data_IF_076161242181
#
_entry.id   IF_076161242181
#
_cell.length_a   1.000
_cell.length_b   1.000
_cell.length_c   1.000
_cell.angle_alpha   90.00
_cell.angle_beta   90.00
_cell.angle_gamma   90.00
#
_symmetry.space_group_name_H-M   'P 1'
#
loop_
_entity.id
_entity.type
_entity.pdbx_description
1 polymer ?
#
# COMPACT_ATOMS: atom_id res chain seq x y z
N UNK A 1 -30.52 2.00 13.87
CA UNK A 1 -29.86 2.57 14.69
C UNK A 1 -28.45 2.20 14.48
N UNK A 2 -27.54 2.05 13.90
CA UNK A 2 -26.06 1.46 13.02
C UNK A 2 -25.09 1.79 14.37
N UNK A 3 -24.96 1.06 15.73
CA UNK A 3 -23.94 1.42 16.34
C UNK A 3 -22.50 1.40 15.77
N UNK A 4 -22.27 2.68 15.46
CA UNK A 4 -21.11 2.74 14.84
C UNK A 4 -19.93 2.40 15.99
N UNK A 5 -19.25 1.35 15.86
CA UNK A 5 -18.24 0.31 16.44
C UNK A 5 -17.32 1.25 16.35
N UNK A 6 -16.14 1.44 18.00
CA UNK A 6 -15.30 2.11 17.70
C UNK A 6 -14.71 2.59 17.01
N UNK A 7 -14.20 3.74 16.27
CA UNK A 7 -13.34 3.83 15.29
C UNK A 7 -11.96 3.38 15.83
N UNK A 8 -11.57 2.16 15.14
CA UNK A 8 -10.35 1.40 15.54
C UNK A 8 -9.19 2.09 14.09
N UNK A 9 -8.37 3.09 14.77
CA UNK A 9 -7.62 3.40 14.01
C UNK A 9 -5.89 2.33 13.76
N UNK A 10 -6.07 1.76 15.10
CA UNK A 10 -4.81 1.03 15.30
C UNK A 10 -4.96 -0.28 13.77
N UNK A 11 -6.49 -0.79 13.43
CA UNK A 11 -6.28 -1.52 12.58
C UNK A 11 -5.52 -0.90 11.16
N UNK A 12 -6.03 0.60 10.96
CA UNK A 12 -5.99 1.64 9.69
C UNK A 12 -4.26 1.61 9.65
N UNK A 13 -3.80 1.87 10.67
CA UNK A 13 -2.51 2.01 11.02
C UNK A 13 -1.95 0.60 10.43
N UNK A 14 -2.04 -0.20 10.52
CA UNK A 14 -1.41 -1.84 10.70
C UNK A 14 -1.35 -1.90 9.54
N UNK A 15 -2.68 -1.44 8.54
CA UNK A 15 -3.36 -2.15 7.28
C UNK A 15 -2.42 -1.39 6.43
N UNK A 16 -2.26 -0.09 6.90
CA UNK A 16 -1.02 1.12 5.59
C UNK A 16 0.06 1.01 5.80
N UNK A 17 0.41 0.34 7.49
CA UNK A 17 2.16 -0.05 7.11
C UNK A 17 2.32 -1.01 6.17
N UNK A 18 1.38 -2.16 6.44
CA UNK A 18 1.07 -3.47 6.17
C UNK A 18 1.19 -3.41 4.32
N UNK A 19 0.54 -2.30 3.80
CA UNK A 19 0.85 -2.49 2.15
C UNK A 19 1.79 -1.56 1.59
N UNK A 20 2.62 -0.74 2.91
CA UNK A 20 3.80 -0.15 2.78
C UNK A 20 5.33 -0.74 2.34
N UNK A 21 5.15 -1.90 3.26
CA UNK A 21 6.14 -3.04 3.54
C UNK A 21 6.39 -4.33 2.75
N UNK A 22 5.06 -4.76 2.28
CA UNK A 22 5.16 -6.02 2.01
C UNK A 22 5.59 -6.02 0.87
N UNK A 23 5.86 -5.14 -0.34
CA UNK A 23 5.67 -4.82 -1.70
C UNK A 23 7.38 -4.74 -1.47
N UNK A 24 8.11 -4.02 -0.33
CA UNK A 24 9.02 -3.73 -0.22
C UNK A 24 10.52 -5.00 -0.50
N UNK A 25 11.18 -4.87 -1.22
CA UNK A 25 12.45 -5.48 -1.19
C UNK A 25 13.94 -4.49 -1.38
N UNK A 26 14.99 -4.64 -0.28
CA UNK A 26 15.96 -3.74 -0.38
C UNK A 26 17.49 -4.50 -0.90
N UNK A 27 17.87 -3.76 -2.03
CA UNK A 27 19.00 -4.15 -2.65
C UNK A 27 20.49 -3.80 -2.33
N UNK A 28 19.74 -2.79 -0.88
CA UNK A 28 21.43 -2.30 -0.35
C UNK A 28 22.17 -3.91 0.04
N UNK A 29 23.80 -3.61 -0.74
CA UNK A 29 23.93 -4.96 0.19
C UNK A 29 26.05 -4.15 -0.10
N UNK A 30 26.91 -4.52 1.62
CA UNK A 30 28.00 -3.73 1.67
C UNK A 30 28.58 -5.09 1.59
N UNK A 31 30.20 -4.72 1.07
CA UNK A 31 30.90 -5.80 1.12
C UNK A 31 31.94 -6.47 2.61
N UNK A 32 31.43 -7.54 2.96
CA UNK A 32 32.33 -7.59 4.00
C UNK A 32 33.73 -7.99 4.20
N UNK A 33 34.26 -8.19 5.26
CA UNK A 33 35.64 -8.00 4.97
C UNK A 33 36.33 -9.40 4.19
N UNK A 34 35.29 -10.28 4.16
CA UNK A 34 36.02 -11.59 3.27
C UNK A 34 35.90 -11.17 1.52
N UNK A 35 34.75 -10.48 1.60
CA UNK A 35 34.16 -10.60 0.09
C UNK A 35 35.01 -9.07 -0.61
N UNK A 36 35.36 -8.03 0.40
CA UNK A 36 36.87 -7.17 -0.51
C UNK A 36 37.76 -7.59 -0.80
N UNK A 37 38.53 -7.00 -2.13
CA UNK A 37 39.76 -7.61 -2.81
C UNK A 37 41.33 -7.44 -1.99
N UNK A 38 42.01 -8.27 -2.11
CA UNK A 38 43.75 -8.30 -1.32
C UNK A 38 44.14 -9.27 -0.23
N UNK A 39 44.25 -8.68 0.57
CA UNK A 39 43.80 -9.12 2.08
C UNK A 39 44.45 -10.17 2.64
N UNK A 40 44.72 -11.12 2.07
CA UNK A 40 45.59 -12.36 2.26
C UNK A 40 46.66 -12.57 3.09
N UNK A 41 47.74 -11.78 3.06
CA UNK A 41 48.80 -11.60 4.14
C UNK A 41 48.18 -10.64 5.14
N UNK A 42 49.66 -11.12 6.29
CA UNK A 42 49.24 -9.96 7.52
C UNK A 42 50.35 -8.85 7.16
N UNK A 43 49.93 -8.05 7.68
CA UNK A 43 50.38 -6.60 7.11
C UNK A 43 51.69 -6.98 7.85
N UNK A 44 51.93 -7.22 9.11
CA UNK A 44 53.24 -7.50 9.60
C UNK A 44 53.79 -8.44 10.77
N UNK A 45 54.71 -9.07 11.41
CA UNK A 45 54.80 -10.08 12.60
C UNK A 45 54.15 -9.06 13.77
N UNK A 46 53.61 -10.49 14.46
CA UNK A 46 53.20 -10.29 15.53
C UNK A 46 53.48 -9.78 16.80
N UNK A 47 55.29 -9.10 16.55
CA UNK A 47 55.66 -8.69 17.86
C UNK A 47 57.51 -7.99 17.23
N UNK A 48 57.99 -7.26 17.62
CA UNK A 48 58.80 -6.68 17.57
C UNK A 48 58.87 -5.10 16.33
N UNK A 49 57.19 -4.84 15.87
CA UNK A 49 57.24 -3.64 15.25
C UNK A 49 56.73 -2.86 16.01
N UNK A 50 56.43 -2.69 17.32
CA UNK A 50 56.15 -1.79 17.93
C UNK A 50 54.53 -1.07 17.40
N UNK A 51 53.68 -1.60 16.79
CA UNK A 51 53.01 -1.07 16.23
C UNK A 51 51.60 -2.32 16.62
N UNK A 52 50.39 -1.55 16.55
CA UNK A 52 49.16 -2.44 17.26
C UNK A 52 49.29 -3.56 15.79
N UNK A 53 48.21 -4.64 16.57
CA UNK A 53 48.74 -6.10 15.63
C UNK A 53 47.17 -6.00 15.08
N UNK A 54 47.32 -6.11 12.97
CA UNK A 54 46.30 -6.86 12.58
C UNK A 54 46.98 -8.05 11.93
N UNK A 55 45.78 -8.62 11.51
CA UNK A 55 45.60 -9.89 10.83
C UNK A 55 45.54 -9.79 9.67
N UNK A 56 44.66 -8.56 8.89
CA UNK A 56 44.25 -7.94 7.66
C UNK A 56 44.23 -6.60 7.42
N UNK A 57 44.58 -6.47 6.19
CA UNK A 57 44.51 -4.74 5.71
C UNK A 57 42.81 -4.74 5.33
N UNK A 58 42.03 -5.67 5.02
CA UNK A 58 40.66 -4.96 4.77
C UNK A 58 39.76 -5.65 6.46
N UNK A 59 40.49 -5.21 7.40
CA UNK A 59 39.70 -5.36 8.34
C UNK A 59 38.55 -3.97 8.57
N UNK A 60 37.26 -4.04 9.06
CA UNK A 60 36.56 -2.83 9.49
C UNK A 60 37.22 -1.65 10.03
N UNK A 61 38.34 -2.12 10.85
CA UNK A 61 38.98 -0.57 11.84
C UNK A 61 39.99 -0.08 10.65
N UNK A 62 40.11 -0.81 9.38
CA UNK A 62 41.35 0.14 8.10
C UNK A 62 40.47 0.47 6.87
N UNK A 63 41.12 1.69 7.06
CA UNK A 63 40.47 2.36 5.60
C UNK A 63 39.95 1.79 4.42
N UNK A 64 39.33 1.30 3.82
CA UNK A 64 39.00 0.53 2.54
C UNK A 64 39.15 -1.00 3.16
N UNK A 65 38.62 -1.35 4.45
CA UNK A 65 38.09 -2.31 4.76
C UNK A 65 36.74 -2.73 4.02
N UNK A 66 36.41 -3.90 4.98
CA UNK A 66 34.76 -4.56 4.55
C UNK A 66 34.08 -3.84 5.91
N UNK A 67 33.21 -4.08 5.90
CA UNK A 67 32.06 -2.98 6.35
C UNK A 67 31.77 -4.54 7.51
N UNK A 68 31.64 -4.05 8.61
CA UNK A 68 31.70 -4.94 9.77
C UNK A 68 29.78 -5.87 10.25
N UNK A 69 28.85 -4.58 10.31
CA UNK A 69 27.90 -4.62 10.40
C UNK A 69 26.92 -3.43 9.20
N UNK A 70 26.69 -4.01 8.33
CA UNK A 70 26.34 -3.17 7.04
C UNK A 70 24.75 -4.07 6.35
N UNK A 71 23.91 -3.45 5.55
CA UNK A 71 23.13 -4.08 4.95
C UNK A 71 23.80 -5.73 4.11
N UNK A 72 22.79 -6.41 4.09
CA UNK A 72 23.16 -7.94 3.63
C UNK A 72 21.96 -8.43 2.70
N UNK A 73 21.74 -7.54 1.35
CA UNK A 73 20.84 -7.44 0.05
C UNK A 73 21.08 -8.73 -0.74
N UNK A 74 20.12 -9.11 -1.24
CA UNK A 74 18.43 -8.59 -1.47
C UNK A 74 17.71 -9.39 0.13
N UNK A 75 16.68 -8.11 0.94
CA UNK A 75 16.30 -8.52 1.44
C UNK A 75 15.09 -7.95 1.38
N UNK A 76 13.97 -9.20 2.17
CA UNK A 76 12.34 -9.02 1.51
C UNK A 76 12.07 -8.75 3.32
N UNK A 77 10.44 -7.64 2.86
CA UNK A 77 9.95 -7.11 4.39
C UNK A 77 8.75 -7.68 4.17
N UNK A 78 8.36 -9.23 3.26
CA UNK A 78 6.86 -9.62 2.85
C UNK A 78 6.59 -10.55 4.35
N UNK A 79 5.23 -10.58 4.25
CA UNK A 79 4.74 -10.44 5.49
C UNK A 79 2.83 -10.65 5.56
N UNK A 80 2.22 -11.39 5.49
CA UNK A 80 1.00 -11.34 4.89
C UNK A 80 0.24 -10.92 6.74
N UNK A 81 -1.12 -10.53 6.37
CA UNK A 81 -2.07 -9.97 7.55
C UNK A 81 -3.58 -10.72 7.68
N UNK A 82 -3.93 -11.49 8.43
CA UNK A 82 -4.86 -12.36 8.43
C UNK A 82 -6.14 -11.14 7.72
N UNK A 83 -7.08 -12.34 6.59
CA UNK A 83 -7.66 -11.64 5.66
C UNK A 83 -8.93 -10.75 6.18
N UNK A 84 -9.47 -11.37 7.80
CA UNK A 84 -10.19 -10.37 8.45
C UNK A 84 -9.87 -8.76 8.74
N UNK A 85 -8.34 -9.16 9.29
CA UNK A 85 -7.70 -7.55 9.62
C UNK A 85 -7.88 -6.75 8.43
N UNK A 86 -7.40 -7.28 6.87
CA UNK A 86 -7.27 -6.42 6.01
C UNK A 86 -8.80 -5.80 5.58
N UNK A 87 -9.89 -6.97 5.95
CA UNK A 87 -11.42 -6.35 5.64
C UNK A 87 -12.07 -5.57 6.48
N UNK A 88 -11.25 -5.11 7.98
CA UNK A 88 -12.07 -4.86 8.73
C UNK A 88 -11.16 -3.45 8.87
N UNK A 89 -9.96 -3.30 8.12
CA UNK A 89 -9.24 -2.19 8.01
C UNK A 89 -9.98 -1.21 6.92
N UNK A 90 -10.39 -1.76 5.98
CA UNK A 90 -11.30 -1.15 4.57
C UNK A 90 -12.34 -0.71 5.46
N UNK A 91 -13.34 -1.78 6.07
CA UNK A 91 -14.47 -1.57 6.44
C UNK A 91 -14.12 0.11 7.53
N UNK A 92 -13.07 -0.14 8.58
CA UNK A 92 -12.60 1.29 9.17
C UNK A 92 -12.57 2.79 8.08
N UNK A 93 -12.00 2.17 7.11
CA UNK A 93 -11.70 3.81 6.36
C UNK A 93 -12.43 4.22 5.41
N UNK A 94 -13.81 3.58 5.31
CA UNK A 94 -15.06 3.65 4.78
C UNK A 94 -15.85 4.20 5.51
N UNK A 95 -15.67 3.81 6.89
CA UNK A 95 -16.58 4.46 8.03
C UNK A 95 -15.98 5.90 8.32
N UNK A 96 -14.91 6.06 8.67
CA UNK A 96 -14.56 7.74 9.52
C UNK A 96 -14.49 8.54 7.91
N UNK A 97 -14.31 7.47 6.34
CA UNK A 97 -14.82 8.77 5.48
C UNK A 97 -15.97 8.93 5.40
N UNK A 98 -16.49 8.45 5.63
CA UNK A 98 -18.35 8.36 5.81
C UNK A 98 -18.54 9.89 7.16
N UNK A 99 -17.81 9.28 8.24
CA UNK A 99 -18.09 10.25 9.62
C UNK A 99 -17.75 11.81 9.70
N UNK A 100 -16.25 11.63 8.36
CA UNK A 100 -15.83 12.82 8.74
C UNK A 100 -16.40 13.56 7.46
N UNK A 101 -17.78 13.53 6.62
CA UNK A 101 -18.40 14.06 5.44
C UNK A 101 -17.72 14.07 4.27
N UNK A 102 -16.67 13.23 4.15
CA UNK A 102 -16.06 13.21 3.13
C UNK A 102 -15.85 12.08 2.36
N UNK A 103 -17.19 11.32 2.49
CA UNK A 103 -17.55 10.42 1.25
C UNK A 103 -18.84 10.71 0.78
N UNK A 104 -18.90 10.33 -0.78
CA UNK A 104 -20.23 10.85 -1.39
C UNK A 104 -20.09 9.90 -2.96
N UNK A 105 -21.40 9.60 -2.57
CA UNK A 105 -22.11 8.51 -2.87
C UNK A 105 -22.62 9.28 -4.60
N UNK A 106 -22.41 8.68 -5.37
CA UNK A 106 -22.74 9.06 -7.29
C UNK A 106 -23.71 7.81 -7.87
N UNK A 107 -24.93 8.21 -8.05
CA UNK A 107 -25.41 7.80 -9.18
C UNK A 107 -24.52 6.96 -10.78
N UNK A 108 -23.67 7.59 -11.24
CA UNK A 108 -23.16 7.49 -12.69
C UNK A 108 -22.13 8.18 -12.26
N UNK A 109 -20.75 7.68 -13.28
CA UNK A 109 -20.20 8.77 -13.24
C UNK A 109 -19.40 9.07 -14.59
N UNK A 110 -21.13 9.41 -14.93
CA UNK A 110 -21.17 9.88 -16.53
C UNK A 110 -20.25 11.91 -16.30
N UNK A 111 -19.72 12.31 -17.31
CA UNK A 111 -19.91 13.59 -17.52
C UNK A 111 -19.90 14.07 -18.95
N UNK A 112 -20.51 15.20 -18.73
CA UNK A 112 -21.03 15.86 -20.04
C UNK A 112 -20.33 16.62 -21.20
N UNK A 113 -18.74 16.35 -20.45
CA UNK A 113 -17.62 16.91 -21.47
C UNK A 113 -16.66 15.68 -21.12
N UNK A 114 -15.28 15.71 -21.76
CA UNK A 114 -14.06 14.91 -21.30
C UNK A 114 -13.05 16.20 -20.46
N UNK A 115 -13.99 17.62 -20.63
CA UNK A 115 -12.55 18.62 -20.26
C UNK A 115 -12.10 18.42 -18.52
N UNK A 116 -10.93 18.40 -18.25
CA UNK A 116 -10.78 18.26 -16.95
C UNK A 116 -10.80 19.01 -15.99
N UNK A 117 -11.36 20.37 -16.75
CA UNK A 117 -11.29 21.78 -16.01
C UNK A 117 -12.82 21.52 -15.56
N UNK A 118 -13.41 21.03 -16.33
CA UNK A 118 -15.42 21.13 -15.64
C UNK A 118 -15.32 20.30 -14.73
N UNK A 119 -14.39 19.06 -14.31
CA UNK A 119 -14.22 18.13 -13.45
C UNK A 119 -13.32 18.80 -12.07
N UNK A 120 -12.46 19.66 -12.49
CA UNK A 120 -11.90 20.71 -11.27
C UNK A 120 -13.19 21.73 -10.67
N UNK A 121 -13.83 22.43 -11.50
CA UNK A 121 -14.74 23.33 -11.21
C UNK A 121 -15.91 22.30 -10.54
N UNK A 122 -16.67 21.10 -11.16
CA UNK A 122 -17.55 20.77 -10.46
C UNK A 122 -17.31 19.96 -8.77
N UNK A 123 -16.13 19.81 -8.42
CA UNK A 123 -14.83 19.39 -7.07
C UNK A 123 -14.93 21.03 -6.69
N UNK A 124 -14.92 21.79 -6.78
CA UNK A 124 -14.28 23.02 -6.03
C UNK A 124 -15.95 23.68 -5.66
N UNK A 125 -16.82 23.84 -6.46
CA UNK A 125 -18.35 23.95 -6.43
C UNK A 125 -18.59 22.94 -5.59
N UNK A 126 -18.39 22.08 -5.45
CA UNK A 126 -19.22 20.61 -4.04
C UNK A 126 -18.31 20.69 -3.02
N UNK A 127 -17.21 21.82 -3.06
CA UNK A 127 -16.36 21.64 -1.96
C UNK A 127 -15.60 20.11 -1.49
N UNK A 128 -14.88 19.59 -2.85
CA UNK A 128 -14.87 18.41 -2.23
C UNK A 128 -13.97 18.38 -1.68
N UNK A 129 -12.64 19.35 -2.04
CA UNK A 129 -11.26 19.33 -1.63
C UNK A 129 -10.45 19.16 -2.66
N UNK A 130 -8.92 19.03 -2.25
CA UNK A 130 -8.27 19.16 -3.22
C UNK A 130 -7.37 17.88 -3.94
N UNK A 131 -8.07 17.07 -3.37
CA UNK A 131 -7.90 15.80 -3.48
C UNK A 131 -9.04 14.39 -3.60
N UNK A 132 -9.19 13.96 -4.98
CA UNK A 132 -10.19 13.08 -4.80
C UNK A 132 -10.22 11.88 -5.73
N UNK A 133 -10.46 10.71 -4.80
CA UNK A 133 -10.48 9.50 -5.49
C UNK A 133 -11.81 8.65 -5.98
N UNK A 134 -11.89 8.98 -7.10
CA UNK A 134 -13.06 8.18 -8.00
C UNK A 134 -12.84 6.32 -7.82
N UNK A 135 -14.08 5.74 -7.50
CA UNK A 135 -14.39 4.62 -7.70
C UNK A 135 -15.47 3.82 -8.31
N UNK A 136 -14.85 3.11 -9.77
CA UNK A 136 -15.97 2.61 -10.07
C UNK A 136 -16.13 0.96 -10.28
N UNK A 137 -17.56 -0.04 -10.23
CA UNK A 137 -17.39 -0.70 -10.37
C UNK A 137 -16.55 -2.27 -11.02
N UNK A 138 -16.21 -1.58 -12.82
CA UNK A 138 -15.48 -2.37 -13.57
C UNK A 138 -14.61 -1.70 -14.21
N UNK A 139 -13.26 -2.25 -14.77
CA UNK A 139 -12.57 -1.33 -15.78
C UNK A 139 -13.04 -0.82 -17.27
N UNK A 140 -13.47 -1.73 -17.20
CA UNK A 140 -14.25 -1.66 -19.09
C UNK A 140 -15.48 -0.97 -19.45
N UNK A 141 -16.05 -1.19 -18.10
CA UNK A 141 -17.45 -0.19 -18.21
C UNK A 141 -17.60 1.07 -17.98
N UNK A 142 -15.81 1.91 -17.49
CA UNK A 142 -16.08 3.59 -17.22
C UNK A 142 -16.03 4.33 -18.83
N UNK A 143 -17.03 5.44 -18.14
CA UNK A 143 -17.01 6.01 -19.25
C UNK A 143 -15.93 6.64 -19.96
N UNK A 144 -15.97 6.91 -20.95
CA UNK A 144 -14.45 7.81 -22.23
C UNK A 144 -13.91 9.04 -21.29
N UNK A 145 -15.23 9.89 -20.37
CA UNK A 145 -15.17 11.09 -20.56
C UNK A 145 -14.87 11.00 -19.29
N UNK A 146 -14.86 10.33 -18.38
CA UNK A 146 -14.21 10.59 -16.80
C UNK A 146 -12.91 9.83 -17.03
N UNK A 147 -12.69 8.77 -17.94
CA UNK A 147 -10.92 8.32 -17.88
C UNK A 147 -10.38 9.16 -18.56
N UNK A 148 -10.77 10.43 -19.61
CA UNK A 148 -9.79 11.44 -20.10
C UNK A 148 -9.41 12.02 -18.90
N UNK A 149 -10.64 12.96 -18.70
CA UNK A 149 -10.31 13.86 -17.18
C UNK A 149 -9.65 13.74 -16.57
N UNK A 150 -9.72 12.54 -15.89
CA UNK A 150 -9.34 11.97 -14.79
C UNK A 150 -7.82 11.43 -15.44
N UNK A 151 -7.75 11.54 -16.46
CA UNK A 151 -6.00 11.01 -16.70
C UNK A 151 -4.98 12.27 -16.92
N UNK A 152 -5.96 13.41 -17.14
CA UNK A 152 -5.79 14.79 -17.28
C UNK A 152 -5.01 15.58 -16.10
N UNK A 153 -5.34 14.60 -14.99
CA UNK A 153 -5.17 15.18 -13.51
C UNK A 153 -4.46 14.47 -12.28
N UNK A 154 -3.58 14.90 -11.72
CA UNK A 154 -2.73 14.45 -11.12
C UNK A 154 -2.83 13.95 -9.58
N UNK A 155 -4.76 15.08 -9.06
CA UNK A 155 -5.35 14.74 -7.99
C UNK A 155 -6.55 14.35 -8.03
N UNK A 156 -6.85 13.74 -8.71
CA UNK A 156 -8.27 12.95 -8.74
C UNK A 156 -7.85 11.70 -9.84
N UNK A 157 -7.80 10.44 -9.04
CA UNK A 157 -7.99 9.55 -9.64
C UNK A 157 -9.15 8.46 -10.01
N UNK A 158 -8.66 8.11 -10.51
CA UNK A 158 -10.00 6.61 -11.10
C UNK A 158 -9.33 5.41 -10.90
N UNK A 159 -10.37 4.78 -9.75
CA UNK A 159 -9.47 3.48 -9.59
C UNK A 159 -10.80 2.25 -9.73
N UNK A 160 -11.08 0.98 -9.94
CA UNK A 160 -12.10 0.01 -10.12
C UNK A 160 -12.40 -0.44 -8.77
N UNK A 161 -13.17 -0.82 -8.24
CA UNK A 161 -13.45 -1.37 -6.94
C UNK A 161 -12.68 -2.75 -6.74
N UNK A 162 -11.76 -3.25 -7.15
CA UNK A 162 -11.61 -4.60 -6.98
C UNK A 162 -10.10 -3.75 -6.66
N UNK A 163 -9.41 -2.76 -6.90
CA UNK A 163 -8.47 -2.16 -6.45
C UNK A 163 -8.71 -1.26 -5.61
N UNK A 164 -9.62 -0.85 -4.88
CA UNK A 164 -9.84 -0.25 -3.72
C UNK A 164 -9.03 -0.30 -2.73
N UNK A 165 -8.44 0.10 -1.75
CA UNK A 165 -7.09 0.31 -0.85
C UNK A 165 -7.30 1.27 0.30
N UNK A 166 -6.79 0.62 1.37
CA UNK A 166 -7.01 1.75 2.36
C UNK A 166 -5.46 2.51 2.28
N UNK A 167 -4.57 2.63 1.94
CA UNK A 167 -3.50 3.41 1.79
C UNK A 167 -3.95 4.36 0.89
N UNK A 168 -4.35 4.44 -0.99
CA UNK A 168 -5.14 5.18 -1.41
C UNK A 168 -6.47 6.51 -1.18
N UNK A 169 -7.28 5.44 -0.34
CA UNK A 169 -8.12 6.11 0.53
C UNK A 169 -7.60 7.06 1.63
N UNK A 170 -6.66 6.90 2.02
CA UNK A 170 -5.95 7.86 3.36
C UNK A 170 -5.47 8.75 2.22
N UNK A 171 -5.00 8.36 1.45
CA UNK A 171 -3.83 9.58 0.58
C UNK A 171 -5.05 10.76 0.04
N UNK A 172 -6.37 10.27 -0.66
CA UNK A 172 -7.32 11.34 -0.96
C UNK A 172 -7.96 11.99 0.26
N UNK A 173 -8.34 13.06 0.14
CA UNK A 173 -9.45 13.84 1.12
C UNK A 173 -10.94 13.21 0.99
N UNK A 174 -11.44 13.47 -0.14
CA UNK A 174 -12.58 12.61 -0.85
C UNK A 174 -12.19 11.64 -1.54
N UNK A 175 -13.50 10.87 -1.50
CA UNK A 175 -13.69 9.06 -1.74
C UNK A 175 -14.98 9.44 -2.57
N UNK A 176 -15.35 9.21 -3.99
CA UNK A 176 -16.35 9.16 -4.60
C UNK A 176 -16.65 7.44 -4.86
N UNK A 177 -18.07 7.02 -4.64
CA UNK A 177 -18.59 5.70 -5.02
C UNK A 177 -19.64 5.63 -6.12
N UNK A 178 -19.92 4.58 -6.80
CA UNK A 178 -21.03 4.36 -7.25
C UNK A 178 -22.04 3.56 -6.88
N UNK A 179 -23.34 3.86 -7.03
CA UNK A 179 -24.60 3.12 -6.26
C UNK A 179 -23.76 1.57 -6.41
N UNK A 180 -23.33 0.97 -7.91
CA UNK A 180 -23.12 -0.42 -8.42
C UNK A 180 -22.01 -0.88 -6.86
N UNK A 181 -21.17 0.05 -7.12
CA UNK A 181 -20.01 -0.08 -6.46
C UNK A 181 -20.17 -0.63 -4.92
N UNK A 182 -21.03 0.31 -4.28
CA UNK A 182 -21.67 0.45 -2.96
C UNK A 182 -22.23 -1.01 -2.54
N UNK A 183 -23.10 -1.44 -3.37
CA UNK A 183 -23.71 -2.89 -3.50
C UNK A 183 -22.54 -3.94 -3.78
N UNK A 184 -21.01 -3.68 -4.45
CA UNK A 184 -20.34 -4.68 -4.65
C UNK A 184 -19.50 -4.98 -3.16
N UNK A 185 -19.34 -3.77 -2.59
CA UNK A 185 -18.30 -3.75 -1.87
C UNK A 185 -19.15 -4.31 -0.40
N UNK A 186 -20.64 -3.98 -0.16
CA UNK A 186 -21.15 -4.61 1.39
C UNK A 186 -21.32 -5.98 1.07
N UNK A 187 -21.76 -6.38 -0.22
CA UNK A 187 -21.45 -7.90 -0.44
C UNK A 187 -20.50 -8.82 -0.45
N UNK A 188 -19.44 -7.94 -0.35
CA UNK A 188 -17.74 -8.52 -0.47
C UNK A 188 -17.07 -8.89 1.12
N UNK A 189 -17.63 -7.67 1.68
CA UNK A 189 -17.33 -6.83 2.85
C UNK A 189 -17.92 -8.08 4.14
N UNK A 190 -19.10 -7.88 3.90
CA UNK A 190 -20.13 -8.66 4.85
C UNK A 190 -20.20 -9.92 4.78
N UNK A 191 -19.42 -10.80 3.87
CA UNK A 191 -19.58 -12.56 3.58
C UNK A 191 -18.13 -12.84 4.54
N UNK A 192 -17.68 -12.20 5.01
CA UNK A 192 -16.15 -12.27 5.85
C UNK A 192 -16.47 -11.93 7.16
N UNK A 193 -18.02 -12.04 7.30
CA UNK A 193 -18.41 -12.06 8.99
C UNK A 193 -19.37 -13.13 9.33
N UNK A 194 -20.00 -13.80 8.40
CA UNK A 194 -20.67 -15.13 8.30
C UNK A 194 -19.96 -16.72 8.20
N UNK A 195 -18.78 -16.35 7.26
CA UNK A 195 -18.28 -17.07 6.76
C UNK A 195 -17.17 -18.63 7.85
N UNK A 196 -17.07 -19.54 7.34
CA UNK A 196 -16.62 -20.25 7.73
C UNK A 196 -14.98 -20.36 7.30
N UNK A 197 -14.17 -20.59 8.32
CA UNK A 197 -12.74 -20.91 8.35
C UNK A 197 -12.10 -21.68 7.04
N UNK A 198 -11.36 -21.22 6.33
CA UNK A 198 -10.98 -21.92 4.69
C UNK A 198 -10.68 -23.29 5.27
N UNK A 199 -10.73 -24.55 4.66
CA UNK A 199 -10.63 -25.57 4.20
C UNK A 199 -9.55 -26.26 3.45
N UNK A 200 -9.80 -25.22 2.45
CA UNK A 200 -8.91 -25.18 1.08
C UNK A 200 -8.95 -23.97 0.17
N UNK A 201 -7.95 -23.59 -0.36
CA UNK A 201 -7.88 -21.81 -1.16
C UNK A 201 -9.04 -21.66 -1.16
N UNK A 202 -9.69 -20.43 -1.19
CA UNK A 202 -11.26 -20.42 -1.80
C UNK A 202 -11.46 -19.75 -3.81
N UNK A 203 -10.43 -20.24 -3.86
CA UNK A 203 -10.16 -19.90 -5.77
C UNK A 203 -10.53 -21.48 -6.31
N UNK A 204 -10.34 -22.55 -5.27
CA UNK A 204 -11.41 -23.68 -5.34
C UNK A 204 -12.97 -23.97 -5.19
N UNK A 205 -13.36 -24.98 -5.88
CA UNK A 205 -15.11 -24.85 -5.97
C UNK A 205 -15.44 -25.35 -4.79
N UNK A 206 -16.17 -24.44 -4.26
CA UNK A 206 -17.03 -24.57 -2.97
C UNK A 206 -18.36 -24.59 -3.27
N UNK A 207 -19.79 -25.29 -2.82
CA UNK A 207 -20.86 -25.71 -3.01
C UNK A 207 -21.62 -23.69 -3.06
N UNK A 208 -21.17 -23.20 -2.09
CA UNK A 208 -22.06 -21.81 -2.05
C UNK A 208 -21.09 -19.98 -1.75
N UNK A 209 -19.96 -20.82 -2.40
CA UNK A 209 -19.00 -19.46 -3.08
C UNK A 209 -18.53 -19.33 -4.08
N UNK A 210 -18.97 -18.93 -5.19
CA UNK A 210 -18.62 -18.46 -6.71
C UNK A 210 -17.16 -18.84 -7.23
#
# INVERSE_FOLDING_TARGET
>A
MVKLKAERLDILHQVAIWQKNFRRISYAKTKTRAEVRGGGRKPWPQKGSGRARHGSIRSPIWRGGGVAHGPRGPTSYYYMLPMKVRVQGLKVALTVKLAQDNLHIVDSLELPTADPQYLKELACYRRWGDSVLLVDLAHEDMPENIVTAALGLKTFNLVPAVGLNVHSMLKHQTLVLTLQTVAFLEKKLLWHDSRYTPLYPFRLPYCDFP
#
